data_IF_279010225077
#
_entry.id   IF_279010225077
#
_cell.length_a   1.000
_cell.length_b   1.000
_cell.length_c   1.000
_cell.angle_alpha   90.00
_cell.angle_beta   90.00
_cell.angle_gamma   90.00
#
_symmetry.space_group_name_H-M   'P 1'
#
loop_
_entity.id
_entity.type
_entity.pdbx_description
1 polymer ?
#
# COMPACT_ATOMS: atom_id res chain seq x y z
N UNK A 1 -16.74 -1.82 -10.02
CA UNK A 1 -16.09 -2.93 -10.77
C UNK A 1 -16.07 -4.70 -9.97
N UNK A 2 -17.22 -4.98 -9.69
CA UNK A 2 -17.37 -6.22 -8.88
C UNK A 2 -16.30 -7.58 -9.61
N UNK A 3 -16.79 -7.48 -11.27
CA UNK A 3 -16.02 -8.79 -11.32
C UNK A 3 -14.85 -8.92 -11.74
N UNK A 4 -13.92 -8.04 -11.44
CA UNK A 4 -13.08 -8.06 -11.92
C UNK A 4 -11.96 -8.49 -11.52
N UNK A 5 -12.07 -9.27 -10.53
CA UNK A 5 -11.32 -10.44 -9.68
C UNK A 5 -11.57 -11.77 -10.46
N UNK A 6 -12.84 -11.77 -11.40
CA UNK A 6 -12.91 -13.44 -11.76
C UNK A 6 -12.64 -13.18 -13.17
N UNK A 7 -12.54 -11.75 -13.75
CA UNK A 7 -11.61 -11.43 -14.84
C UNK A 7 -10.22 -12.01 -15.26
N UNK A 8 -9.35 -11.56 -13.92
CA UNK A 8 -8.11 -11.18 -13.95
C UNK A 8 -7.85 -13.08 -13.36
N UNK A 9 -8.79 -13.74 -12.36
CA UNK A 9 -8.13 -15.43 -12.39
C UNK A 9 -8.25 -16.03 -13.80
N UNK A 10 -9.74 -15.90 -14.38
CA UNK A 10 -9.41 -16.63 -15.79
C UNK A 10 -8.45 -16.16 -16.62
N UNK A 11 -8.04 -15.18 -16.80
CA UNK A 11 -7.06 -14.52 -17.47
C UNK A 11 -5.27 -15.46 -17.46
N UNK A 12 -5.38 -14.85 -15.84
CA UNK A 12 -4.46 -15.27 -15.39
C UNK A 12 -4.25 -17.09 -15.57
N UNK A 13 -5.08 -17.86 -15.31
CA UNK A 13 -5.26 -19.40 -15.43
C UNK A 13 -5.14 -19.87 -16.82
N UNK A 14 -5.67 -19.06 -17.64
CA UNK A 14 -5.54 -19.30 -19.22
C UNK A 14 -4.00 -19.24 -19.45
N UNK A 15 -3.31 -17.92 -19.03
CA UNK A 15 -2.20 -17.64 -19.36
C UNK A 15 -1.00 -18.39 -19.23
N UNK A 16 -1.19 -19.25 -17.74
CA UNK A 16 -0.53 -20.12 -17.49
C UNK A 16 -0.97 -21.49 -18.07
N UNK A 17 -2.11 -21.59 -18.29
CA UNK A 17 -2.53 -23.18 -19.05
C UNK A 17 -1.87 -22.85 -20.13
N UNK A 18 -1.74 -22.14 -21.01
CA UNK A 18 -1.44 -21.76 -22.85
C UNK A 18 -0.65 -20.56 -22.57
N UNK A 19 0.67 -21.00 -22.36
CA UNK A 19 1.52 -19.79 -22.35
C UNK A 19 1.37 -19.26 -24.06
N UNK A 20 1.77 -18.13 -24.56
CA UNK A 20 1.76 -17.10 -25.47
C UNK A 20 0.56 -17.71 -26.49
N UNK A 21 -0.81 -18.18 -25.96
CA UNK A 21 -2.03 -17.72 -26.76
C UNK A 21 -2.51 -16.35 -26.43
N UNK A 22 -3.19 -16.15 -27.69
CA UNK A 22 -3.66 -14.39 -27.62
C UNK A 22 -4.82 -14.43 -26.46
N UNK A 23 -4.73 -13.12 -25.55
CA UNK A 23 -5.55 -13.42 -25.03
C UNK A 23 -6.43 -12.08 -24.95
N UNK A 24 -7.65 -11.49 -25.13
CA UNK A 24 -8.31 -10.28 -25.19
C UNK A 24 -9.46 -10.20 -23.55
N UNK A 25 -8.45 -9.37 -22.98
CA UNK A 25 -9.28 -9.14 -21.35
C UNK A 25 -10.56 -8.26 -21.73
N UNK A 26 -11.40 -8.76 -21.21
CA UNK A 26 -12.97 -7.54 -20.43
C UNK A 26 -13.18 -8.42 -19.38
N UNK A 27 -13.57 -7.37 -19.05
CA UNK A 27 -14.61 -7.56 -17.00
C UNK A 27 -13.99 -6.22 -16.02
N UNK A 28 -14.11 -4.93 -15.98
CA UNK A 28 -14.06 -4.41 -15.23
C UNK A 28 -12.56 -3.20 -15.14
N UNK A 29 -12.40 -3.17 -16.29
CA UNK A 29 -11.13 -2.57 -16.86
C UNK A 29 -11.64 -0.95 -17.50
N UNK A 30 -11.02 0.00 -16.11
CA UNK A 30 -11.39 1.44 -15.99
C UNK A 30 -10.45 2.13 -15.89
N UNK A 31 -9.40 2.26 -15.98
CA UNK A 31 -8.35 2.52 -15.70
C UNK A 31 -6.87 2.01 -16.62
N UNK A 32 -5.83 3.41 -16.74
CA UNK A 32 -4.84 2.51 -17.28
C UNK A 32 -3.60 1.59 -16.57
N UNK A 33 -3.45 1.98 -15.11
CA UNK A 33 -3.56 1.23 -14.24
C UNK A 33 -4.14 -0.58 -14.37
N UNK A 34 -5.47 -0.43 -14.16
CA UNK A 34 -6.48 -1.89 -14.00
C UNK A 34 -5.48 -2.73 -15.15
N UNK A 35 -5.86 -1.89 -16.43
CA UNK A 35 -5.36 -2.45 -17.85
C UNK A 35 -4.15 -3.35 -18.12
N UNK A 36 -2.77 -2.17 -17.44
CA UNK A 36 -1.64 -2.92 -16.89
C UNK A 36 -1.77 -4.03 -15.89
N UNK A 37 -2.75 -4.12 -15.36
CA UNK A 37 -2.95 -5.80 -14.56
C UNK A 37 -3.04 -6.39 -15.26
N UNK A 38 -4.55 -6.74 -16.09
CA UNK A 38 -4.67 -7.70 -17.08
C UNK A 38 -3.32 -8.05 -18.31
N UNK A 39 -2.68 -6.79 -18.59
CA UNK A 39 -1.53 -7.64 -19.54
C UNK A 39 -0.43 -8.09 -18.37
N UNK A 40 -0.37 -7.61 -17.48
CA UNK A 40 0.65 -8.41 -16.66
C UNK A 40 0.26 -9.84 -15.87
N UNK A 41 -0.78 -9.72 -16.44
CA UNK A 41 -1.84 -11.24 -16.56
C UNK A 41 -1.62 -11.96 -16.92
N UNK A 42 -1.33 -11.27 -18.71
CA UNK A 42 -0.92 -12.37 -20.18
C UNK A 42 -2.40 -12.18 -21.00
N UNK A 43 -2.85 -11.18 -20.96
CA UNK A 43 -3.50 -10.35 -21.93
C UNK A 43 -2.74 -9.81 -22.96
N UNK A 44 -3.20 -9.53 -23.70
CA UNK A 44 -2.64 -8.95 -25.15
C UNK A 44 -3.29 -7.64 -25.32
N UNK A 45 -4.36 -7.49 -25.63
CA UNK A 45 -5.31 -6.14 -25.80
C UNK A 45 -6.95 -5.89 -24.73
N UNK A 46 -7.24 -5.05 -24.30
CA UNK A 46 -8.36 -4.66 -23.45
C UNK A 46 -9.17 -4.66 -23.83
N UNK A 47 -10.60 -4.88 -23.95
CA UNK A 47 -12.10 -4.42 -24.20
C UNK A 47 -12.81 -3.90 -23.05
N UNK A 48 -13.24 -2.58 -23.11
CA UNK A 48 -14.08 -1.46 -22.71
C UNK A 48 -15.39 -1.62 -22.50
N UNK A 49 -16.25 -1.91 -21.77
CA UNK A 49 -17.38 -1.65 -21.75
C UNK A 49 -18.60 -0.53 -20.76
N UNK A 50 -17.95 -1.08 -19.49
CA UNK A 50 -18.91 -0.65 -18.44
C UNK A 50 -18.04 0.74 -17.60
N UNK A 51 -17.07 1.07 -18.10
CA UNK A 51 -16.47 2.27 -17.77
C UNK A 51 -16.90 3.15 -18.91
N UNK A 52 -16.83 2.87 -19.95
CA UNK A 52 -17.95 3.70 -21.04
C UNK A 52 -19.34 4.01 -20.82
N UNK A 53 -19.87 3.01 -20.34
CA UNK A 53 -20.78 3.25 -19.37
C UNK A 53 -21.18 4.61 -18.55
N UNK A 54 -20.46 4.64 -17.63
CA UNK A 54 -20.59 5.09 -16.54
C UNK A 54 -19.86 6.88 -16.97
N UNK A 55 -19.03 6.65 -18.09
CA UNK A 55 -18.79 8.04 -18.40
C UNK A 55 -18.67 7.89 -20.40
N UNK A 56 -18.02 8.57 -20.80
CA UNK A 56 -17.86 8.82 -22.34
C UNK A 56 -16.59 8.22 -22.63
N UNK A 57 -16.65 8.49 -24.29
CA UNK A 57 -15.60 7.85 -25.12
C UNK A 57 -13.99 8.79 -24.75
N UNK A 58 -14.16 9.25 -23.82
CA UNK A 58 -12.85 10.59 -23.93
C UNK A 58 -12.06 9.70 -22.79
N UNK A 59 -12.52 9.34 -22.22
CA UNK A 59 -11.62 7.94 -21.32
C UNK A 59 -10.44 7.13 -22.03
N UNK A 60 -10.34 7.33 -23.46
CA UNK A 60 -9.30 6.65 -24.12
C UNK A 60 -8.33 7.47 -24.09
N UNK A 61 -8.14 8.80 -23.84
CA UNK A 61 -7.25 9.51 -23.36
C UNK A 61 -6.50 9.41 -22.08
N UNK A 62 -7.52 9.23 -21.44
CA UNK A 62 -7.01 9.37 -20.07
C UNK A 62 -6.06 7.40 -19.69
N UNK A 63 -6.39 6.44 -20.56
CA UNK A 63 -5.95 5.23 -20.62
C UNK A 63 -4.43 5.29 -21.62
N UNK A 64 -4.63 5.79 -22.29
CA UNK A 64 -3.58 5.92 -23.13
C UNK A 64 -2.54 6.89 -22.49
N UNK A 65 -2.64 8.07 -22.17
CA UNK A 65 -1.79 8.92 -21.42
C UNK A 65 -1.48 8.15 -20.26
N UNK A 66 -2.32 7.63 -19.27
CA UNK A 66 -2.03 7.06 -18.02
C UNK A 66 -0.72 5.68 -18.28
N UNK A 67 -0.93 4.95 -19.53
CA UNK A 67 -0.32 3.67 -19.78
C UNK A 67 1.36 4.45 -20.09
N UNK A 68 0.84 5.17 -21.08
CA UNK A 68 2.50 6.05 -21.19
C UNK A 68 3.14 6.11 -20.22
N UNK A 69 2.64 6.66 -19.17
CA UNK A 69 3.68 7.41 -18.17
C UNK A 69 3.14 5.97 -17.00
N UNK A 70 3.18 5.18 -17.03
CA UNK A 70 3.57 3.68 -16.53
C UNK A 70 4.07 2.92 -16.72
N UNK A 71 4.42 3.43 -18.04
CA UNK A 71 5.40 2.50 -18.73
C UNK A 71 6.58 3.40 -18.67
N UNK A 72 7.00 4.69 -18.61
CA UNK A 72 7.81 5.43 -18.98
C UNK A 72 8.40 5.48 -17.33
N UNK A 73 7.65 5.51 -16.10
CA UNK A 73 8.08 5.54 -14.72
C UNK A 73 8.88 4.67 -14.82
N UNK A 74 8.88 3.39 -15.08
CA UNK A 74 9.50 2.08 -14.96
C UNK A 74 11.39 2.37 -15.40
N UNK A 75 11.12 3.22 -16.54
CA UNK A 75 12.79 3.67 -16.52
C UNK A 75 13.75 4.62 -15.81
N UNK A 76 12.89 5.38 -15.02
CA UNK A 76 13.19 6.24 -14.27
C UNK A 76 13.90 5.84 -12.80
N UNK A 77 15.23 5.98 -12.81
CA UNK A 77 15.75 5.08 -11.27
C UNK A 77 14.87 5.78 -10.04
N UNK A 78 15.63 6.61 -10.11
CA UNK A 78 15.33 7.79 -8.86
C UNK A 78 13.84 7.86 -8.30
N UNK A 79 12.65 7.42 -9.26
CA UNK A 79 11.14 6.54 -8.73
C UNK A 79 10.95 5.30 -8.30
N UNK A 80 12.05 4.57 -8.42
CA UNK A 80 11.87 3.25 -7.21
C UNK A 80 11.28 2.90 -6.53
N UNK A 81 10.52 3.73 -5.99
CA UNK A 81 10.44 3.72 -4.84
C UNK A 81 8.52 3.94 -4.65
N UNK A 82 8.01 4.50 -6.22
CA UNK A 82 7.18 4.64 -6.20
C UNK A 82 5.85 3.69 -6.86
N UNK A 83 4.57 3.38 -6.68
CA UNK A 83 3.85 2.57 -7.07
C UNK A 83 3.05 3.10 -8.38
N UNK A 84 3.50 3.16 -9.36
CA UNK A 84 3.18 3.14 -10.73
C UNK A 84 3.22 4.98 -10.84
N UNK A 85 1.98 5.42 -10.61
CA UNK A 85 1.99 6.68 -10.75
C UNK A 85 2.04 7.69 -9.19
N UNK A 86 1.68 6.74 -7.91
CA UNK A 86 1.77 6.81 -6.43
C UNK A 86 3.58 7.18 -6.23
N UNK A 87 3.47 8.40 -5.48
CA UNK A 87 4.58 8.44 -4.52
C UNK A 87 4.42 7.57 -3.38
N UNK A 88 5.77 7.26 -2.66
CA UNK A 88 5.88 6.45 -1.56
C UNK A 88 4.89 7.45 -0.42
N UNK A 89 3.69 6.96 0.14
CA UNK A 89 3.22 7.75 1.17
C UNK A 89 4.22 8.02 2.35
N UNK A 90 4.27 9.80 2.57
CA UNK A 90 4.48 10.24 3.46
C UNK A 90 3.70 10.35 4.71
N UNK A 91 4.47 10.46 6.20
CA UNK A 91 3.74 10.22 7.33
C UNK A 91 2.95 11.73 6.92
N UNK A 92 1.70 12.11 7.58
CA UNK A 92 0.83 12.77 6.85
C UNK A 92 -0.55 13.01 7.91
N UNK A 93 -0.80 14.10 8.18
CA UNK A 93 -2.30 14.46 8.93
C UNK A 93 -2.85 15.37 7.84
N UNK A 94 -4.46 14.89 7.21
CA UNK A 94 -5.14 15.50 6.48
C UNK A 94 -4.25 16.08 5.22
N UNK A 95 -3.46 15.03 4.61
CA UNK A 95 -2.97 15.26 3.38
C UNK A 95 -1.69 16.15 3.31
N UNK A 96 -1.68 17.22 4.86
CA UNK A 96 0.08 17.65 5.13
C UNK A 96 1.32 16.75 5.96
N UNK A 97 2.21 16.99 5.82
CA UNK A 97 3.58 16.32 6.06
C UNK A 97 3.61 16.32 7.68
N UNK A 98 3.56 15.14 8.63
CA UNK A 98 3.86 15.40 10.16
C UNK A 98 5.09 16.17 9.81
N UNK A 99 5.69 17.41 10.89
CA UNK A 99 6.76 18.10 11.19
C UNK A 99 7.46 17.27 12.04
N UNK A 100 8.53 16.69 11.35
CA UNK A 100 9.65 15.75 12.53
C UNK A 100 10.01 17.08 13.48
N UNK A 101 9.83 16.43 15.08
CA UNK A 101 9.94 17.48 16.00
C UNK A 101 10.92 16.64 17.13
N UNK A 102 12.11 16.64 17.00
CA UNK A 102 12.90 16.01 18.23
C UNK A 102 11.51 15.88 19.70
N UNK A 103 11.19 16.74 20.12
CA UNK A 103 10.64 16.69 21.49
C UNK A 103 9.05 15.97 21.47
N UNK A 104 8.60 15.40 20.09
CA UNK A 104 7.43 15.03 19.60
C UNK A 104 8.29 13.65 19.37
N UNK A 105 9.24 13.10 18.87
CA UNK A 105 9.27 11.88 18.70
C UNK A 105 9.31 10.95 19.96
N UNK A 106 8.19 9.69 19.84
CA UNK A 106 7.71 8.78 20.48
C UNK A 106 7.20 9.23 21.51
N UNK A 107 6.63 10.51 21.78
CA UNK A 107 5.45 10.75 22.57
C UNK A 107 4.09 10.52 22.42
N UNK A 108 3.75 9.82 20.98
CA UNK A 108 2.82 9.35 21.21
C UNK A 108 1.28 10.78 21.28
N UNK A 109 1.43 11.05 20.85
CA UNK A 109 0.12 12.71 21.00
C UNK A 109 -0.64 12.24 19.98
N UNK A 110 -2.04 12.29 20.19
CA UNK A 110 -3.01 12.26 19.36
C UNK A 110 -3.53 13.75 18.85
N UNK A 111 -3.76 13.99 17.88
CA UNK A 111 -4.34 15.16 17.14
C UNK A 111 -6.12 15.71 17.76
N UNK A 112 -5.54 15.49 19.26
CA UNK A 112 -7.13 15.37 20.16
C UNK A 112 -7.04 16.09 21.63
N UNK A 113 -7.94 16.92 21.61
CA UNK A 113 -7.93 17.54 23.05
C UNK A 113 -6.70 18.13 23.89
N UNK A 114 -6.52 17.87 24.88
CA UNK A 114 -4.65 18.53 25.63
C UNK A 114 -3.84 17.97 24.81
N UNK A 115 -3.81 16.78 24.01
CA UNK A 115 -2.21 16.15 23.66
C UNK A 115 -2.14 17.12 21.85
N UNK A 116 -3.08 17.56 21.32
CA UNK A 116 -3.25 18.86 20.32
C UNK A 116 -2.76 19.92 20.89
N UNK A 117 -3.73 20.34 21.98
CA UNK A 117 -2.52 21.40 22.26
C UNK A 117 -1.13 21.93 23.23
N UNK A 118 -0.59 19.97 23.78
CA UNK A 118 0.94 20.27 23.52
C UNK A 118 1.70 19.99 21.98
N UNK A 119 0.88 19.34 21.30
CA UNK A 119 1.80 19.12 19.91
C UNK A 119 1.60 20.53 18.96
N UNK A 120 0.47 21.51 19.42
CA UNK A 120 0.69 22.87 19.13
C UNK A 120 1.92 23.58 19.63
N UNK A 121 1.97 23.74 21.05
CA UNK A 121 2.72 24.48 21.39
C UNK A 121 3.93 24.08 21.07
N UNK A 122 4.43 23.17 21.32
CA UNK A 122 6.13 22.30 20.76
C UNK A 122 6.11 23.13 19.43
N UNK A 123 5.38 22.78 18.30
CA UNK A 123 5.14 23.25 17.25
C UNK A 123 5.72 24.69 17.19
N UNK A 124 4.79 25.67 17.64
CA UNK A 124 4.86 27.06 17.35
C UNK A 124 6.25 27.11 18.18
N UNK A 125 6.87 26.59 19.24
CA UNK A 125 8.28 26.98 20.14
C UNK A 125 9.09 26.65 18.67
N UNK A 126 9.34 25.31 18.38
CA UNK A 126 9.90 24.70 17.20
C UNK A 126 10.15 25.64 15.97
N UNK A 127 9.07 26.49 15.59
CA UNK A 127 8.99 27.57 14.53
C UNK A 127 9.31 28.71 14.93
N UNK A 128 9.06 29.16 16.29
CA UNK A 128 9.81 30.63 16.72
C UNK A 128 11.37 30.26 16.42
N UNK A 129 11.97 29.14 17.34
CA UNK A 129 13.76 29.01 16.79
C UNK A 129 14.09 28.57 15.74
N UNK A 130 13.11 28.39 15.08
CA UNK A 130 13.51 28.54 13.00
C UNK A 130 13.55 30.09 12.67
N UNK A 131 12.77 30.56 13.32
CA UNK A 131 12.59 32.18 12.54
C UNK A 131 13.78 32.52 12.82
N UNK A 132 14.33 32.43 14.16
CA UNK A 132 15.49 33.45 14.59
C UNK A 132 16.79 32.87 13.76
N UNK A 133 17.20 31.37 12.91
CA UNK A 133 17.88 31.33 12.51
C UNK A 133 17.70 31.23 10.84
N UNK A 134 16.40 31.23 10.28
CA UNK A 134 16.08 31.65 9.06
C UNK A 134 16.76 33.25 8.49
N UNK A 135 17.15 34.36 9.03
CA UNK A 135 17.66 35.18 8.79
C UNK A 135 18.92 35.24 7.97
N UNK A 136 19.78 33.88 8.20
CA UNK A 136 20.80 33.64 7.66
C UNK A 136 21.14 32.83 6.64
N UNK A 137 19.51 32.27 5.83
CA UNK A 137 19.74 30.93 5.23
C UNK A 137 19.13 31.58 3.35
N UNK A 138 20.04 31.93 2.39
CA UNK A 138 19.70 31.81 1.14
C UNK A 138 20.09 30.84 0.51
N UNK A 139 18.85 29.93 0.38
CA UNK A 139 18.94 28.64 -0.26
C UNK A 139 18.49 28.60 -1.80
N UNK A 140 19.24 28.28 -2.68
CA UNK A 140 18.88 28.43 -3.89
C UNK A 140 18.21 27.49 -4.09
N UNK A 141 16.42 27.51 -4.44
CA UNK A 141 15.50 26.87 -4.58
C UNK A 141 15.09 26.01 -5.85
N UNK A 142 15.85 27.04 -6.88
CA UNK A 142 15.28 26.35 -8.36
C UNK A 142 16.19 25.88 -9.62
N UNK A 143 16.55 24.69 -8.51
CA UNK A 143 17.19 23.48 -9.59
C UNK A 143 15.93 22.53 -10.15
N UNK A 144 15.32 22.96 -11.49
CA UNK A 144 14.67 21.89 -11.94
C UNK A 144 15.46 21.11 -12.10
N UNK A 145 15.30 19.46 -11.24
CA UNK A 145 15.59 18.35 -11.63
C UNK A 145 14.82 17.55 -12.65
N UNK A 146 15.17 17.56 -13.76
CA UNK A 146 14.59 16.74 -14.70
C UNK A 146 15.02 15.20 -14.81
N UNK A 147 14.49 14.21 -14.47
CA UNK A 147 14.43 12.74 -14.59
C UNK A 147 15.05 12.36 -15.86
N UNK A 148 15.67 12.09 -16.08
CA UNK A 148 16.17 11.09 -17.66
C UNK A 148 16.16 9.52 -17.33
N UNK A 149 15.15 8.49 -18.84
CA UNK A 149 15.45 6.76 -18.29
C UNK A 149 16.77 7.02 -18.47
N UNK A 150 17.24 6.16 -17.56
CA UNK A 150 18.34 5.49 -17.31
C UNK A 150 17.96 3.70 -18.24
N UNK A 151 17.33 3.45 -18.19
CA UNK A 151 17.27 1.99 -19.36
C UNK A 151 15.97 2.84 -20.06
N UNK A 152 15.49 1.17 -21.15
CA UNK A 152 14.94 0.90 -22.11
C UNK A 152 13.24 1.54 -21.56
N UNK A 153 12.60 2.13 -22.13
CA UNK A 153 11.18 1.77 -21.40
C UNK A 153 10.22 1.14 -22.05
N UNK A 154 9.42 0.08 -21.29
CA UNK A 154 8.85 -1.18 -21.64
C UNK A 154 7.84 -1.11 -22.56
N UNK A 155 8.00 -1.19 -23.83
CA UNK A 155 6.43 -1.89 -24.80
C UNK A 155 5.77 -2.70 -24.01
N UNK A 156 4.38 -2.89 -24.67
CA UNK A 156 3.70 -3.39 -24.09
C UNK A 156 3.81 -4.87 -23.93
N UNK A 157 4.37 -5.53 -25.02
CA UNK A 157 4.62 -6.69 -25.29
C UNK A 157 6.13 -7.33 -24.34
N UNK A 158 6.99 -6.57 -23.65
CA UNK A 158 7.37 -6.82 -22.17
C UNK A 158 7.18 -6.80 -21.41
N UNK A 159 5.75 -6.45 -21.35
CA UNK A 159 5.05 -6.68 -20.03
C UNK A 159 4.02 -7.35 -19.68
N UNK A 160 3.36 -8.37 -20.71
CA UNK A 160 2.95 -9.36 -20.71
C UNK A 160 2.86 -10.46 -19.99
N UNK A 161 2.37 -11.39 -18.73
CA UNK A 161 2.36 -12.01 -17.94
C UNK A 161 3.23 -11.99 -17.00
N UNK A 162 3.87 -10.65 -16.88
CA UNK A 162 5.10 -10.18 -15.80
C UNK A 162 4.68 -10.53 -14.38
N UNK A 163 3.08 -11.12 -14.26
CA UNK A 163 3.09 -11.38 -13.23
C UNK A 163 2.49 -12.61 -12.23
N UNK A 164 2.67 -13.59 -14.07
CA UNK A 164 2.78 -15.01 -13.93
C UNK A 164 3.48 -16.09 -12.52
N UNK A 165 4.23 -15.19 -12.47
CA UNK A 165 5.55 -16.25 -12.00
C UNK A 165 5.07 -15.97 -10.62
N UNK A 166 4.07 -14.91 -9.68
CA UNK A 166 3.69 -14.83 -8.57
C UNK A 166 2.16 -15.45 -8.21
N UNK A 167 2.11 -16.35 -9.28
CA UNK A 167 0.97 -17.06 -8.80
C UNK A 167 1.08 -18.54 -9.24
N UNK A 168 0.78 -19.31 -8.17
CA UNK A 168 1.10 -21.28 -7.80
C UNK A 168 -0.12 -21.37 -7.44
N UNK A 169 0.16 -23.03 -6.63
CA UNK A 169 -0.80 -23.50 -5.73
C UNK A 169 -0.03 -23.04 -4.19
N UNK A 170 -1.58 -23.31 -3.41
CA UNK A 170 -1.05 -23.12 -2.19
C UNK A 170 0.04 -23.48 -1.15
N UNK A 171 0.34 -24.89 -2.04
CA UNK A 171 1.88 -25.58 -1.43
C UNK A 171 2.85 -24.98 -1.65
N UNK A 172 2.82 -24.02 -2.54
CA UNK A 172 4.43 -23.41 -3.56
C UNK A 172 4.20 -21.80 -2.17
N UNK A 173 3.43 -21.98 -1.50
CA UNK A 173 3.63 -20.31 -0.80
C UNK A 173 4.25 -20.69 0.40
N UNK A 174 5.81 -20.29 0.67
CA UNK A 174 6.23 -20.21 2.08
C UNK A 174 5.40 -20.03 3.88
N UNK A 175 5.03 -20.77 4.51
CA UNK A 175 4.40 -20.88 5.51
C UNK A 175 5.33 -20.19 6.90
N UNK A 176 6.59 -20.04 6.43
CA UNK A 176 7.49 -19.87 7.69
C UNK A 176 7.87 -18.46 7.27
N UNK A 177 7.65 -17.61 6.08
CA UNK A 177 7.67 -15.80 5.78
C UNK A 177 6.47 -15.71 6.21
N UNK A 178 6.40 -15.50 7.80
CA UNK A 178 5.55 -14.85 8.80
C UNK A 178 5.43 -13.35 8.60
N UNK A 179 4.41 -12.16 8.47
CA UNK A 179 4.05 -11.14 8.88
C UNK A 179 3.76 -10.99 10.23
N UNK A 180 3.62 -9.35 10.61
CA UNK A 180 2.69 -8.64 11.94
C UNK A 180 2.61 -7.67 11.42
N UNK A 181 1.26 -7.14 11.70
CA UNK A 181 1.10 -5.74 11.20
C UNK A 181 2.00 -4.58 12.35
N UNK A 182 2.40 -3.24 11.75
CA UNK A 182 3.12 -2.32 12.31
C UNK A 182 2.32 -1.15 12.17
N UNK A 183 1.95 -0.23 13.37
CA UNK A 183 1.10 0.97 12.74
C UNK A 183 1.96 2.23 13.49
N UNK A 184 1.69 2.88 12.49
CA UNK A 184 2.35 4.55 12.77
C UNK A 184 1.35 5.49 13.19
N UNK A 185 1.51 5.70 14.34
CA UNK A 185 0.45 6.50 15.10
C UNK A 185 0.61 7.82 15.03
N UNK A 186 1.93 8.45 14.02
CA UNK A 186 1.43 9.80 13.26
C UNK A 186 0.85 9.73 12.29
N UNK A 187 0.25 9.29 11.57
CA UNK A 187 -0.24 8.43 10.59
C UNK A 187 -2.43 8.59 11.26
N UNK A 188 -2.06 7.72 12.66
CA UNK A 188 -3.40 7.34 12.98
C UNK A 188 -4.39 8.70 13.03
N UNK A 189 -5.61 8.10 12.90
CA UNK A 189 -6.67 9.05 13.23
C UNK A 189 -7.74 8.86 14.21
N UNK A 190 -7.43 7.22 15.10
CA UNK A 190 -7.68 6.89 16.10
C UNK A 190 -9.30 6.55 16.11
N UNK A 191 -9.40 5.88 15.02
CA UNK A 191 -11.08 5.41 14.85
C UNK A 191 -11.38 4.08 15.39
N UNK A 192 -10.18 2.91 15.75
CA UNK A 192 -10.34 2.06 16.80
C UNK A 192 -10.85 0.72 15.46
N UNK A 193 -11.10 1.08 14.08
CA UNK A 193 -11.30 -0.10 13.03
C UNK A 193 -10.37 -0.96 13.22
N UNK A 194 -9.30 -1.15 12.99
CA UNK A 194 -8.41 -1.99 13.12
C UNK A 194 -8.42 -2.78 14.57
N UNK A 195 -8.83 -2.73 15.37
CA UNK A 195 -8.89 -3.14 17.16
C UNK A 195 -10.50 -4.37 16.91
N UNK A 196 -11.57 -3.29 16.85
CA UNK A 196 -12.54 -3.87 16.40
C UNK A 196 -12.43 -5.05 15.41
N UNK A 197 -12.07 -4.62 13.51
CA UNK A 197 -11.63 -6.23 13.26
C UNK A 197 -11.12 -7.17 13.80
N UNK A 198 -9.77 -6.88 14.49
CA UNK A 198 -8.70 -7.79 15.24
C UNK A 198 -9.98 -8.50 16.41
N UNK A 199 -10.50 -8.06 17.19
CA UNK A 199 -11.56 -8.36 17.59
C UNK A 199 -12.56 -9.03 17.58
N UNK A 200 -13.37 -9.15 16.70
CA UNK A 200 -14.80 -9.59 16.25
C UNK A 200 -14.51 -10.68 14.96
N UNK A 201 -13.49 -10.38 14.38
CA UNK A 201 -13.20 -11.49 12.99
C UNK A 201 -11.42 -11.63 12.92
N UNK A 202 -10.92 -11.54 13.87
CA UNK A 202 -9.57 -11.61 13.97
C UNK A 202 -9.04 -12.57 15.21
N UNK A 203 -8.21 -12.27 16.32
CA UNK A 203 -7.27 -13.16 17.17
C UNK A 203 -7.47 -12.17 18.14
N UNK A 204 -7.99 -10.67 18.87
CA UNK A 204 -7.76 -10.07 20.07
C UNK A 204 -6.61 -9.55 19.98
N UNK A 205 -5.82 -9.35 18.71
CA UNK A 205 -4.13 -9.44 19.23
C UNK A 205 -3.91 -7.70 19.11
N UNK A 206 -4.60 -6.91 19.75
CA UNK A 206 -4.54 -5.14 19.38
C UNK A 206 -5.30 -4.44 20.75
N UNK A 207 -4.34 -3.91 21.56
CA UNK A 207 -4.88 -3.43 22.48
C UNK A 207 -5.19 -1.74 22.25
N UNK A 208 -6.16 -1.26 22.31
CA UNK A 208 -6.66 0.45 22.26
C UNK A 208 -6.60 1.33 23.54
N UNK A 209 -5.97 1.91 23.35
CA UNK A 209 -5.57 2.86 24.62
C UNK A 209 -7.07 3.89 24.97
N UNK A 210 -7.14 3.89 26.21
CA UNK A 210 -8.99 4.42 26.31
C UNK A 210 -8.58 5.84 26.57
N UNK A 211 -7.56 6.48 26.62
CA UNK A 211 -7.60 8.05 26.18
C UNK A 211 -6.69 8.74 25.69
N UNK A 212 -5.78 7.59 25.04
CA UNK A 212 -5.16 8.25 23.64
C UNK A 212 -5.50 8.19 22.05
N UNK A 213 -6.59 6.47 22.23
CA UNK A 213 -7.34 6.28 21.21
C UNK A 213 -6.22 5.37 19.88
N UNK A 214 -4.87 5.41 20.78
CA UNK A 214 -4.40 4.79 19.89
C UNK A 214 -4.35 3.23 19.89
N UNK A 215 -3.90 2.53 18.71
CA UNK A 215 -4.00 0.94 18.95
C UNK A 215 -2.39 0.50 18.53
N UNK A 216 -2.52 -0.32 19.56
CA UNK A 216 -1.22 -1.09 19.59
C UNK A 216 -1.48 -2.52 19.38
N UNK A 217 -0.34 -3.21 18.79
CA UNK A 217 -0.12 -4.46 18.21
C UNK A 217 0.55 -5.29 19.02
N UNK A 218 -0.02 -6.71 19.99
CA UNK A 218 0.72 -7.40 20.79
C UNK A 218 1.35 -8.70 19.88
N UNK A 219 2.02 -9.08 20.53
CA UNK A 219 2.53 -10.48 19.59
C UNK A 219 1.90 -11.86 19.63
N UNK A 220 0.59 -11.34 19.64
CA UNK A 220 -0.18 -12.40 19.80
C UNK A 220 -0.90 -12.48 17.73
N UNK A 221 -0.65 -11.32 17.19
CA UNK A 221 -0.69 -10.60 15.83
C UNK A 221 -0.50 -12.34 15.32
N UNK A 222 -1.17 -12.47 14.59
CA UNK A 222 -0.85 -13.65 13.51
C UNK A 222 -1.02 -13.23 12.01
N UNK A 223 -0.70 -11.91 11.25
CA UNK A 223 -0.57 -11.16 10.36
C UNK A 223 -2.04 -11.79 9.13
N UNK A 224 -2.70 -11.70 9.64
CA UNK A 224 -4.03 -12.06 8.86
C UNK A 224 -4.24 -10.65 7.79
N UNK A 225 -3.79 -9.74 8.11
CA UNK A 225 -4.00 -8.43 7.20
C UNK A 225 -5.51 -7.92 7.03
N UNK A 226 -6.16 -8.18 7.93
CA UNK A 226 -7.74 -7.61 7.96
C UNK A 226 -7.70 -6.55 9.17
N UNK A 227 -6.63 -5.92 9.68
CA UNK A 227 -6.43 -4.51 10.17
C UNK A 227 -6.27 -3.39 9.40
N UNK A 228 -5.14 -4.01 8.17
CA UNK A 228 -4.66 -3.10 7.21
C UNK A 228 -5.90 -2.85 6.22
N UNK A 229 -6.80 -4.37 6.02
CA UNK A 229 -7.48 -3.86 4.74
C UNK A 229 -8.84 -3.40 5.20
N UNK A 230 -9.29 -2.82 6.30
CA UNK A 230 -9.93 -1.66 6.77
C UNK A 230 -9.87 -0.74 7.61
N UNK A 231 -8.28 -0.22 7.60
CA UNK A 231 -7.70 0.94 7.95
C UNK A 231 -8.18 2.29 6.58
N UNK A 232 -8.97 3.12 7.59
CA UNK A 232 -9.39 4.21 6.48
C UNK A 232 -7.86 4.91 6.14
N UNK A 233 -6.27 5.10 6.21
CA UNK A 233 -5.62 5.69 6.01
C UNK A 233 -4.67 5.18 5.54
N UNK A 234 -4.13 5.00 4.04
CA UNK A 234 -3.48 4.46 3.22
C UNK A 234 -2.22 4.34 3.53
N UNK A 235 -1.42 3.31 3.70
CA UNK A 235 -0.30 3.00 4.85
C UNK A 235 -0.17 3.29 5.80
N UNK A 236 -1.06 3.70 6.80
CA UNK A 236 -0.83 3.66 8.39
C UNK A 236 -0.63 2.14 8.55
N UNK A 237 -1.28 1.30 8.09
CA UNK A 237 -0.58 -0.31 8.62
C UNK A 237 0.03 -0.66 7.42
N UNK A 238 1.02 -1.71 7.88
CA UNK A 238 2.40 -2.18 7.16
C UNK A 238 2.43 -3.37 7.68
N UNK A 239 2.15 -4.25 6.37
CA UNK A 239 2.57 -5.45 7.09
C UNK A 239 4.43 -5.96 7.13
N UNK A 240 4.81 -6.11 8.18
CA UNK A 240 6.69 -6.11 7.94
C UNK A 240 6.55 -7.58 8.63
N UNK A 241 8.18 -8.20 8.32
CA UNK A 241 8.70 -9.60 9.06
C UNK A 241 8.42 -9.50 9.93
N UNK A 242 8.02 -11.23 10.40
CA UNK A 242 7.81 -11.27 11.96
C UNK A 242 9.43 -11.39 12.49
N UNK A 243 9.87 -10.92 13.66
CA UNK A 243 10.84 -10.78 14.14
C UNK A 243 10.91 -12.86 15.01
N UNK A 244 9.79 -13.01 15.14
CA UNK A 244 10.07 -14.12 15.94
C UNK A 244 9.17 -15.55 15.14
N UNK A 245 10.05 -16.84 15.54
CA UNK A 245 8.83 -18.02 14.95
C UNK A 245 7.89 -17.64 15.18
N UNK A 246 6.74 -18.06 14.31
CA UNK A 246 5.60 -18.12 14.23
C UNK A 246 5.28 -19.65 14.96
N UNK A 247 4.14 -20.03 15.95
CA UNK A 247 3.38 -21.01 16.39
C UNK A 247 2.15 -20.75 16.14
N UNK A 248 1.12 -21.21 15.31
CA UNK A 248 0.29 -21.87 15.23
C UNK A 248 -0.46 -22.03 16.19
N UNK A 249 -1.67 -21.35 16.80
CA UNK A 249 -2.78 -21.03 17.86
C UNK A 249 -3.67 -22.62 17.16
N UNK A 250 -3.59 -23.55 18.20
CA UNK A 250 -4.30 -24.93 18.05
C UNK A 250 -5.44 -25.09 18.99
N UNK A 251 -6.00 -24.31 20.17
CA UNK A 251 -6.40 -24.00 21.29
C UNK A 251 -6.52 -25.14 21.81
N UNK A 252 -6.19 -26.23 21.64
CA UNK A 252 -6.31 -27.46 22.36
C UNK A 252 -4.45 -28.48 22.18
N UNK A 253 -3.98 -29.10 23.04
CA UNK A 253 -2.46 -29.38 23.03
C UNK A 253 -2.79 -30.60 21.86
N UNK A 254 -2.05 -30.74 21.35
CA UNK A 254 -2.08 -31.78 19.41
C UNK A 254 -1.90 -33.13 20.35
N UNK A 255 -2.79 -34.41 20.36
CA UNK A 255 -2.21 -35.59 20.96
C UNK A 255 -1.16 -36.48 20.38
N UNK A 256 -0.56 -35.88 18.95
CA UNK A 256 0.22 -36.36 18.32
C UNK A 256 1.29 -35.09 17.77
N UNK A 257 2.75 -35.15 18.11
CA UNK A 257 3.36 -33.79 17.40
C UNK A 257 3.42 -34.15 16.06
N UNK A 258 2.92 -33.36 15.40
CA UNK A 258 3.18 -33.18 14.08
C UNK A 258 4.49 -33.91 13.27
N UNK A 259 4.53 -35.24 13.35
CA UNK A 259 5.75 -34.75 12.09
C UNK A 259 6.42 -34.22 10.63
N UNK A 260 7.74 -33.12 11.25
CA UNK A 260 7.85 -32.38 10.63
C UNK A 260 7.99 -33.09 9.03
#
# INVERSE_FOLDING_TARGET
NAIRPIALRAVSAIGRALPGFPILATGGIDSAETGLQFLHAGASVLQICSAVQNQDFTLIEDYCLGLKALLYLKSIEELTGWDGQSPPTLRHQKGKPVTRVEELVGKSLPSFGPYLLEKTEVLAEYKKKLQDVNDNFVGDTNVARVFMPKKPVPAVKDVIARALKHIGAYVELDNQEQVIALIDEEMCINCGKCYMTCNDSGYQAITFDPETHFPVITDSCTGCTLCLSVCPIIDCIKMVTRPTAYVPKRGLPQAVNPVC
#
